data_IF_204448950529
#
_entry.id   IF_204448950529
#
_cell.length_a   1.000
_cell.length_b   1.000
_cell.length_c   1.000
_cell.angle_alpha   90.00
_cell.angle_beta   90.00
_cell.angle_gamma   90.00
#
_symmetry.space_group_name_H-M   'P 1'
#
loop_
_entity.id
_entity.type
_entity.pdbx_description
1 polymer ?
#
# COMPACT_ATOMS: atom_id res chain seq x y z
N UNK A 1 9.04 -9.01 11.11
CA UNK A 1 7.75 -9.53 10.76
C UNK A 1 7.44 -9.74 8.86
N UNK A 2 6.82 -10.95 8.20
CA UNK A 2 6.69 -11.17 6.94
C UNK A 2 5.09 -10.44 6.58
N UNK A 3 5.08 -9.41 6.51
CA UNK A 3 3.51 -9.12 6.21
C UNK A 3 3.21 -9.22 4.83
N UNK A 4 2.04 -10.28 4.89
CA UNK A 4 1.88 -10.30 3.18
C UNK A 4 1.05 -9.52 2.60
N UNK A 5 0.99 -9.12 1.45
CA UNK A 5 -0.02 -7.93 0.75
C UNK A 5 -1.28 -8.63 0.76
N UNK A 6 -1.24 -9.92 1.04
CA UNK A 6 -2.94 -10.54 0.29
C UNK A 6 -3.45 -10.11 1.74
N UNK A 7 -3.10 -10.76 2.73
CA UNK A 7 -3.92 -9.99 4.18
C UNK A 7 -4.03 -8.70 4.26
N UNK A 8 -2.96 -7.61 3.93
CA UNK A 8 -4.08 -6.09 3.49
C UNK A 8 -4.80 -5.95 3.11
N UNK A 9 -5.02 -6.42 1.38
CA UNK A 9 -5.65 -6.29 0.52
C UNK A 9 -7.20 -6.94 1.06
N UNK A 10 -7.81 -7.56 1.46
CA UNK A 10 -8.64 -7.95 1.91
C UNK A 10 -9.59 -7.09 3.15
N UNK A 11 -8.32 -5.73 3.91
CA UNK A 11 -9.19 -4.59 4.58
C UNK A 11 -9.42 -3.82 3.82
N UNK A 12 -9.35 -3.23 3.27
CA UNK A 12 -9.05 -2.04 2.40
C UNK A 12 -10.45 -1.46 2.05
N UNK A 13 -11.09 -0.46 2.64
CA UNK A 13 -12.28 0.40 2.13
C UNK A 13 -12.01 1.59 1.19
N UNK A 14 -13.22 2.05 0.42
CA UNK A 14 -12.93 3.59 -0.40
C UNK A 14 -12.92 4.84 0.77
N UNK A 15 -11.90 5.32 0.45
CA UNK A 15 -11.50 7.09 0.95
C UNK A 15 -11.09 6.84 2.83
N UNK A 16 -10.46 5.22 2.93
CA UNK A 16 -10.37 5.45 4.60
C UNK A 16 -9.32 6.45 5.40
N UNK A 17 -8.59 6.64 4.49
CA UNK A 17 -7.17 7.53 4.69
C UNK A 17 -7.18 9.02 4.31
N UNK A 18 -7.77 9.34 2.70
CA UNK A 18 -7.39 10.51 1.64
C UNK A 18 -8.95 9.81 1.22
N UNK A 19 -9.16 11.40 1.14
CA UNK A 19 -10.38 11.58 0.15
C UNK A 19 -10.79 11.86 -1.11
N UNK A 20 -10.06 10.68 -2.28
CA UNK A 20 -9.78 10.75 -3.23
C UNK A 20 -10.54 10.26 -4.47
N UNK A 21 -11.34 8.87 -3.78
CA UNK A 21 -11.98 8.05 -4.65
C UNK A 21 -11.86 6.82 -4.54
N UNK A 22 -10.36 6.49 -3.84
CA UNK A 22 -9.55 5.24 -4.15
C UNK A 22 -10.00 4.36 -2.76
N UNK A 23 -10.00 2.89 -3.24
CA UNK A 23 -9.59 1.75 -2.29
C UNK A 23 -8.47 2.14 -1.69
N UNK A 24 -8.29 2.33 -0.12
CA UNK A 24 -6.87 2.33 0.33
C UNK A 24 -7.17 1.18 1.25
N UNK A 25 -5.33 0.79 1.69
CA UNK A 25 -5.27 0.30 2.37
C UNK A 25 -3.85 1.15 3.39
N UNK A 26 -3.32 0.21 4.55
CA UNK A 26 -2.52 0.67 5.20
C UNK A 26 -1.54 -0.46 5.57
N UNK A 27 -0.36 -0.16 5.85
CA UNK A 27 0.75 -1.06 5.91
C UNK A 27 1.71 0.25 7.78
N UNK A 28 1.31 -0.46 8.37
CA UNK A 28 1.94 -0.33 9.92
C UNK A 28 2.75 -1.29 9.98
N UNK A 29 4.33 -0.61 10.03
CA UNK A 29 5.26 -1.04 10.29
C UNK A 29 6.45 -0.41 11.21
N UNK A 30 7.95 -1.51 11.28
CA UNK A 30 8.62 -0.57 12.27
C UNK A 30 10.14 -0.73 11.47
N UNK A 31 11.11 0.32 11.95
CA UNK A 31 12.27 0.19 10.79
C UNK A 31 12.98 -1.10 10.34
N UNK A 32 13.24 -1.46 9.52
CA UNK A 32 13.44 -3.22 8.66
C UNK A 32 12.23 -3.89 8.71
N UNK A 33 11.11 -3.59 8.99
CA UNK A 33 9.96 -4.45 8.06
C UNK A 33 10.22 -4.55 6.56
N UNK A 34 10.01 -5.26 5.79
CA UNK A 34 10.12 -5.45 4.25
C UNK A 34 8.78 -5.63 3.37
N UNK A 35 8.53 -4.86 2.87
CA UNK A 35 6.98 -5.40 2.10
C UNK A 35 7.35 -5.54 0.03
N UNK A 36 7.32 -6.42 -0.06
CA UNK A 36 7.85 -6.94 -1.12
C UNK A 36 6.27 -6.74 -2.11
N UNK A 37 6.28 -5.70 -2.76
CA UNK A 37 5.54 -5.09 -3.91
C UNK A 37 5.93 -5.96 -5.34
N UNK A 38 7.05 -7.20 -5.39
CA UNK A 38 7.56 -7.44 -7.07
C UNK A 38 6.34 -8.50 -7.14
N UNK A 39 5.52 -9.00 -6.46
CA UNK A 39 4.59 -9.86 -6.97
C UNK A 39 3.18 -8.99 -6.53
N UNK A 40 2.97 -8.28 -7.86
CA UNK A 40 1.53 -7.08 -7.77
C UNK A 40 0.64 -8.33 -8.12
N UNK A 41 0.38 -9.82 -8.27
CA UNK A 41 -0.30 -10.45 -8.71
C UNK A 41 -1.29 -10.77 -7.39
N UNK A 42 -1.99 -9.78 -6.66
CA UNK A 42 -3.06 -10.33 -5.53
C UNK A 42 -4.43 -10.67 -6.62
N UNK A 43 -4.86 -12.41 -5.33
CA UNK A 43 -5.91 -12.61 -6.68
C UNK A 43 -7.01 -11.66 -6.37
N UNK A 44 -7.64 -11.62 -7.51
CA UNK A 44 -8.71 -9.98 -7.26
C UNK A 44 -8.57 -8.95 -7.44
N UNK A 45 -7.23 -8.45 -7.63
CA UNK A 45 -6.96 -7.18 -8.39
C UNK A 45 -6.71 -7.85 -9.83
N UNK A 46 -6.56 -6.47 -10.81
CA UNK A 46 -5.89 -6.12 -11.89
C UNK A 46 -4.57 -6.81 -12.11
N UNK A 47 -3.94 -6.95 -13.07
CA UNK A 47 -2.89 -6.87 -13.70
C UNK A 47 -2.48 -5.47 -13.75
N UNK A 48 -0.98 -5.58 -13.41
CA UNK A 48 -0.41 -3.93 -13.29
C UNK A 48 0.62 -4.14 -12.24
N UNK A 49 0.55 -2.93 -12.30
CA UNK A 49 2.59 -2.39 -10.96
C UNK A 49 2.18 -1.53 -9.87
N UNK A 50 2.76 -1.51 -8.99
CA UNK A 50 2.90 -0.52 -7.66
C UNK A 50 3.91 0.56 -8.41
N UNK A 51 3.58 2.00 -8.15
CA UNK A 51 4.36 3.22 -8.08
C UNK A 51 3.71 4.06 -7.01
N UNK A 52 4.81 4.56 -6.69
CA UNK A 52 5.32 5.50 -5.67
C UNK A 52 4.41 7.07 -5.92
N UNK A 53 3.11 7.08 -5.37
CA UNK A 53 2.50 8.02 -6.52
C UNK A 53 2.20 9.57 -5.17
N UNK A 54 2.94 9.30 -3.75
CA UNK A 54 3.38 10.63 -3.07
C UNK A 54 3.83 10.17 -1.81
N UNK A 55 3.42 10.78 -0.67
CA UNK A 55 3.19 11.07 0.91
C UNK A 55 1.78 11.31 1.00
N UNK A 56 1.65 10.91 2.97
CA UNK A 56 0.30 11.43 3.12
C UNK A 56 0.75 11.09 5.06
N UNK A 57 -0.14 11.96 5.40
CA UNK A 57 -0.11 12.01 6.89
C UNK A 57 -1.77 11.75 7.41
N UNK A 58 -1.69 10.35 8.14
CA UNK A 58 -2.20 9.57 9.47
C UNK A 58 -2.34 9.71 10.29
N UNK A 59 -3.15 10.51 11.25
CA UNK A 59 -3.31 10.08 12.57
C UNK A 59 -1.72 11.25 13.29
N UNK A 60 -1.10 11.86 12.22
CA UNK A 60 0.52 12.49 12.49
C UNK A 60 1.58 11.81 12.57
N UNK A 61 1.23 10.57 11.43
CA UNK A 61 2.13 9.80 10.90
C UNK A 61 2.56 9.90 9.41
N UNK A 62 3.67 9.71 9.43
CA UNK A 62 4.03 10.25 7.66
C UNK A 62 3.86 8.76 6.90
N UNK A 63 3.30 8.79 5.89
CA UNK A 63 3.19 7.32 5.05
C UNK A 63 3.43 7.48 3.86
N UNK A 64 4.32 6.78 2.86
CA UNK A 64 4.17 6.44 1.71
C UNK A 64 3.11 6.09 0.39
N UNK A 65 2.92 7.09 -0.07
CA UNK A 65 1.47 5.85 -1.33
C UNK A 65 1.76 5.49 -2.36
N UNK A 66 1.49 4.06 -2.69
CA UNK A 66 2.22 3.70 -3.51
C UNK A 66 0.56 3.19 -4.16
N UNK A 67 0.26 4.04 -5.66
CA UNK A 67 -0.93 3.43 -6.58
C UNK A 67 -0.51 2.04 -7.36
N UNK A 68 -1.72 1.52 -7.74
CA UNK A 68 -1.66 0.17 -8.42
C UNK A 68 -2.08 0.57 -10.10
N UNK A 69 -1.43 0.31 -11.02
CA UNK A 69 -2.05 1.35 -12.39
C UNK A 69 -2.85 0.70 -12.75
N UNK A 70 -2.99 -0.91 -12.60
CA UNK A 70 -4.36 -1.34 -13.43
C UNK A 70 -5.54 -1.49 -12.35
N UNK A 71 -5.49 -1.02 -10.92
CA UNK A 71 -7.15 -1.21 -10.22
C UNK A 71 -6.48 0.56 -9.60
N UNK A 72 -8.01 0.83 -9.58
CA UNK A 72 -8.60 2.13 -8.40
C UNK A 72 -8.02 1.92 -6.96
N UNK A 73 -6.63 2.00 -6.75
CA UNK A 73 -6.65 1.32 -4.98
C UNK A 73 -5.05 1.97 -4.79
N UNK A 74 -4.75 2.14 -3.64
CA UNK A 74 -3.59 2.62 -2.83
C UNK A 74 -2.72 1.67 -1.87
N UNK A 75 -1.85 1.80 -1.55
CA UNK A 75 -1.20 1.26 -0.61
C UNK A 75 -0.51 2.40 0.21
N UNK A 76 -0.92 2.28 1.54
CA UNK A 76 -0.23 3.68 2.35
C UNK A 76 1.00 2.32 3.69
N UNK A 77 2.04 3.09 2.98
CA UNK A 77 3.42 2.76 3.59
C UNK A 77 3.65 3.57 4.76
N UNK A 78 3.88 3.00 6.31
CA UNK A 78 4.49 3.53 7.25
C UNK A 78 5.81 3.99 6.64
N UNK A 79 6.29 5.23 6.70
CA UNK A 79 7.69 5.24 6.64
C UNK A 79 8.92 4.92 7.99
N UNK A 80 9.97 3.99 7.18
CA UNK A 80 10.90 3.35 7.88
C UNK A 80 10.79 2.17 7.96
N UNK A 81 9.42 1.46 6.78
CA UNK A 81 9.28 0.05 6.08
C UNK A 81 10.05 0.61 4.89
N UNK A 82 10.81 -0.85 4.57
CA UNK A 82 11.35 -1.00 3.33
C UNK A 82 10.51 -1.84 2.14
N UNK A 83 10.52 -1.10 0.98
CA UNK A 83 9.94 -1.27 -0.10
C UNK A 83 10.76 -1.63 -0.89
N UNK A 84 10.69 -2.92 -1.38
CA UNK A 84 10.90 -3.74 -2.97
C UNK A 84 10.29 -3.90 -3.37
N UNK A 85 10.45 -2.92 -4.65
CA UNK A 85 9.84 -3.25 -5.89
C UNK A 85 11.20 -3.60 -6.70
N UNK A 86 10.18 -3.98 -7.75
CA UNK A 86 11.40 -4.77 -9.00
C UNK A 86 10.92 -4.41 -10.39
#
# INVERSE_FOLDING_TARGET
MKLSLTDVLNLGETDLFQKDGKKQMMVNGSDGDKVDLSNSHIAGLAEGEWEQHGTTQVGGVTYNVYEHSGAHTELLVQQGVQIVVH
#
